data_IF_072845991583
#
_entry.id   IF_072845991583
#
_cell.length_a   1.000
_cell.length_b   1.000
_cell.length_c   1.000
_cell.angle_alpha   90.00
_cell.angle_beta   90.00
_cell.angle_gamma   90.00
#
_symmetry.space_group_name_H-M   'P 1'
#
loop_
_entity.id
_entity.type
_entity.pdbx_description
1 polymer ?
#
# COMPACT_ATOMS: atom_id res chain seq x y z
N UNK A 1 -21.51 -17.27 42.78
CA UNK A 1 -20.41 -18.06 41.78
C UNK A 1 -21.10 -18.22 40.33
N UNK A 2 -19.83 -16.83 39.85
CA UNK A 2 -19.86 -16.46 38.74
C UNK A 2 -19.34 -17.78 37.39
N UNK A 3 -19.82 -18.48 37.10
CA UNK A 3 -19.23 -19.07 36.04
C UNK A 3 -17.78 -18.43 35.28
N UNK A 4 -17.05 -18.01 34.86
CA UNK A 4 -16.05 -17.73 34.25
C UNK A 4 -16.29 -18.36 32.75
N UNK A 5 -16.63 -17.69 31.71
CA UNK A 5 -16.78 -18.71 30.65
C UNK A 5 -15.36 -18.81 29.93
N UNK A 6 -14.84 -20.33 29.58
CA UNK A 6 -13.69 -20.68 29.23
C UNK A 6 -13.57 -19.73 28.09
N UNK A 7 -12.80 -19.21 28.03
CA UNK A 7 -12.73 -18.52 26.50
C UNK A 7 -11.75 -19.16 25.81
N UNK A 8 -11.40 -19.06 23.91
CA UNK A 8 -10.54 -20.32 24.12
C UNK A 8 -9.13 -20.44 24.57
N UNK A 9 -8.78 -21.21 24.79
CA UNK A 9 -7.46 -21.79 25.11
C UNK A 9 -6.46 -21.31 24.51
N UNK A 10 -5.42 -20.32 24.07
CA UNK A 10 -4.89 -19.65 23.85
C UNK A 10 -3.84 -20.68 24.17
N UNK A 11 -3.11 -20.68 22.83
CA UNK A 11 -1.80 -21.86 22.73
C UNK A 11 -0.54 -21.35 23.70
N UNK A 12 0.32 -22.10 23.54
CA UNK A 12 1.62 -21.97 24.33
C UNK A 12 2.00 -20.19 24.29
N UNK A 13 1.71 -19.58 23.08
CA UNK A 13 2.38 -18.21 23.13
C UNK A 13 1.09 -17.36 23.36
N UNK A 14 0.32 -17.63 23.73
CA UNK A 14 -1.05 -16.60 24.05
C UNK A 14 -1.19 -16.20 22.47
N UNK A 15 -2.74 -14.98 22.29
CA UNK A 15 -3.06 -14.47 21.30
C UNK A 15 -1.62 -13.94 20.42
N UNK A 16 -1.64 -14.13 19.25
CA UNK A 16 -0.74 -13.38 18.19
C UNK A 16 -1.16 -12.77 17.05
N UNK A 17 -0.57 -11.64 16.89
CA UNK A 17 -0.98 -10.49 15.76
C UNK A 17 0.29 -11.36 14.69
N UNK A 18 -0.51 -11.19 13.56
CA UNK A 18 0.44 -11.04 12.28
C UNK A 18 1.01 -9.33 11.57
N UNK A 19 1.99 -9.47 10.98
CA UNK A 19 2.09 -8.33 10.46
C UNK A 19 2.96 -8.41 8.54
N UNK A 20 2.36 -8.05 7.81
CA UNK A 20 3.05 -7.65 6.43
C UNK A 20 3.78 -6.71 6.14
N UNK A 21 5.01 -6.56 6.43
CA UNK A 21 6.01 -5.60 6.22
C UNK A 21 6.63 -5.39 4.70
N UNK A 22 5.76 -5.07 3.73
CA UNK A 22 5.92 -4.76 1.77
C UNK A 22 7.08 -3.76 1.83
N UNK A 23 7.94 -4.05 1.91
CA UNK A 23 9.39 -2.79 1.43
C UNK A 23 10.02 -2.63 -0.20
N UNK A 24 10.22 -1.64 -0.31
CA UNK A 24 11.08 -1.62 -2.00
C UNK A 24 11.79 -2.69 -1.93
N UNK A 25 13.08 -3.27 -1.48
CA UNK A 25 12.95 -4.88 -1.98
C UNK A 25 13.06 -6.02 -1.59
N UNK A 26 12.12 -6.06 -0.44
CA UNK A 26 11.34 -7.89 0.17
C UNK A 26 10.04 -7.34 1.04
N UNK A 27 9.48 -7.95 0.79
CA UNK A 27 8.16 -8.46 1.51
C UNK A 27 8.37 -9.59 2.87
N UNK A 28 8.13 -9.30 3.77
CA UNK A 28 7.87 -10.08 5.02
C UNK A 28 6.65 -10.07 5.20
N UNK A 29 6.38 -11.55 6.24
CA UNK A 29 5.25 -11.74 7.08
C UNK A 29 5.48 -12.18 8.30
N UNK A 30 5.25 -11.55 9.66
CA UNK A 30 6.36 -12.10 10.41
C UNK A 30 4.72 -12.21 11.83
N UNK A 31 5.41 -13.08 12.71
CA UNK A 31 3.84 -13.47 14.03
C UNK A 31 5.02 -12.90 15.03
N UNK A 32 3.79 -12.37 15.78
CA UNK A 32 4.19 -11.56 16.99
C UNK A 32 3.68 -12.35 17.90
N UNK A 33 3.85 -12.80 19.23
CA UNK A 33 3.14 -12.81 20.49
C UNK A 33 2.44 -11.62 21.25
N UNK A 34 1.61 -11.51 21.05
CA UNK A 34 0.41 -10.33 21.33
C UNK A 34 0.98 -9.08 22.95
N UNK A 35 1.11 -10.40 24.03
CA UNK A 35 1.66 -9.93 25.31
C UNK A 35 3.01 -9.51 25.50
N UNK A 36 3.53 -10.02 24.91
CA UNK A 36 5.30 -9.76 24.86
C UNK A 36 5.69 -9.04 23.50
N UNK A 37 5.34 -8.79 22.41
CA UNK A 37 6.19 -8.53 21.19
C UNK A 37 7.30 -9.41 20.76
N UNK A 38 7.42 -10.88 21.58
CA UNK A 38 8.21 -11.40 20.50
C UNK A 38 8.06 -12.41 19.39
N UNK A 39 9.19 -12.15 18.51
CA UNK A 39 8.56 -12.24 16.96
C UNK A 39 8.57 -14.09 16.93
N UNK A 40 7.91 -14.96 16.86
CA UNK A 40 7.56 -15.85 16.55
C UNK A 40 8.08 -16.67 15.53
N UNK A 41 7.75 -16.33 14.43
CA UNK A 41 9.02 -16.47 13.32
C UNK A 41 8.05 -15.97 12.44
N UNK A 42 8.78 -15.67 11.06
CA UNK A 42 8.58 -15.20 9.84
C UNK A 42 8.85 -15.74 8.42
N UNK A 43 8.85 -15.75 7.34
CA UNK A 43 9.38 -15.30 6.08
C UNK A 43 9.54 -14.27 5.22
N UNK A 44 10.63 -14.49 4.59
CA UNK A 44 10.68 -13.33 3.45
C UNK A 44 11.16 -13.68 2.21
N UNK A 45 10.77 -12.86 1.13
CA UNK A 45 10.71 -13.18 -0.64
C UNK A 45 11.10 -11.54 -0.85
N UNK A 46 11.90 -11.62 -1.81
CA UNK A 46 12.88 -10.50 -2.71
C UNK A 46 11.50 -10.15 -3.82
N UNK A 47 11.83 -8.93 -3.74
CA UNK A 47 10.77 -8.82 -4.68
C UNK A 47 11.64 -7.43 -5.94
N UNK A 48 11.72 -7.95 -7.16
CA UNK A 48 12.36 -7.10 -8.06
C UNK A 48 12.16 -5.47 -8.02
N UNK A 49 13.18 -4.94 -8.59
CA UNK A 49 12.84 -3.48 -9.34
C UNK A 49 12.95 -3.53 -10.65
N UNK A 50 12.11 -2.89 -11.13
CA UNK A 50 12.59 -2.59 -12.78
C UNK A 50 12.99 -1.41 -13.49
N UNK A 51 13.78 -1.41 -13.95
CA UNK A 51 14.34 0.11 -14.57
C UNK A 51 14.69 0.11 -15.86
N UNK A 52 13.05 0.74 -16.43
CA UNK A 52 13.36 0.53 -18.19
C UNK A 52 14.02 1.59 -18.56
N UNK A 53 13.94 3.02 -17.43
CA UNK A 53 14.69 4.13 -18.11
C UNK A 53 15.35 4.38 -17.11
N UNK A 54 16.67 5.82 -16.78
CA UNK A 54 17.17 6.30 -16.52
C UNK A 54 16.17 7.39 -15.26
N UNK A 55 16.32 6.41 -14.45
CA UNK A 55 15.84 7.57 -13.07
C UNK A 55 14.07 6.98 -12.94
N UNK A 56 13.87 6.08 -13.84
CA UNK A 56 13.14 5.31 -13.75
C UNK A 56 12.85 3.83 -12.45
N UNK A 57 11.76 3.46 -11.93
CA UNK A 57 11.95 2.71 -11.19
C UNK A 57 10.10 2.04 -10.62
N UNK A 58 10.19 0.91 -11.20
CA UNK A 58 8.96 0.51 -11.59
C UNK A 58 8.95 -1.09 -10.18
N UNK A 59 7.82 -1.58 -9.75
CA UNK A 59 7.48 -2.86 -9.28
C UNK A 59 5.98 -3.13 -9.97
N UNK A 60 6.46 -4.65 -10.44
CA UNK A 60 5.66 -5.17 -10.91
C UNK A 60 4.39 -5.65 -9.55
N UNK A 61 2.90 -4.93 -9.40
CA UNK A 61 1.71 -4.80 -8.80
C UNK A 61 1.36 -6.16 -8.18
N UNK A 62 1.10 -7.31 -9.07
CA UNK A 62 1.23 -8.34 -8.81
C UNK A 62 2.32 -9.29 -8.20
N UNK A 63 3.09 -8.91 -8.50
CA UNK A 63 4.66 -9.78 -7.82
C UNK A 63 5.06 -9.13 -6.15
N UNK A 64 4.36 -8.09 -6.04
CA UNK A 64 3.85 -7.42 -4.46
C UNK A 64 3.11 -8.46 -3.44
N UNK A 65 2.05 -8.54 -4.37
CA UNK A 65 0.83 -9.35 -3.79
C UNK A 65 1.20 -10.58 -3.69
N UNK A 66 1.72 -10.93 -4.65
CA UNK A 66 2.40 -12.42 -4.52
C UNK A 66 3.55 -12.77 -3.37
N UNK A 67 3.90 -11.94 -3.23
CA UNK A 67 5.39 -12.12 -2.53
C UNK A 67 4.24 -11.98 -1.14
N UNK A 68 3.35 -10.44 -1.01
CA UNK A 68 2.80 -11.16 0.41
C UNK A 68 2.32 -11.98 0.76
N UNK A 69 1.63 -13.33 -0.30
CA UNK A 69 0.56 -13.89 0.30
C UNK A 69 1.74 -15.51 0.20
N UNK A 70 3.07 -15.34 -0.31
CA UNK A 70 3.81 -16.49 -0.14
C UNK A 70 4.42 -16.19 1.56
N UNK A 71 5.01 -15.12 1.94
CA UNK A 71 5.25 -14.92 3.24
C UNK A 71 3.90 -15.27 4.32
N UNK A 72 2.66 -15.00 3.78
CA UNK A 72 1.63 -15.68 4.70
C UNK A 72 1.78 -17.01 5.15
N UNK A 73 1.81 -17.59 3.84
CA UNK A 73 1.48 -19.28 3.72
C UNK A 73 3.14 -19.76 3.87
N UNK A 74 4.09 -19.38 4.12
CA UNK A 74 5.68 -19.92 4.45
C UNK A 74 4.95 -19.50 5.95
N UNK A 75 4.62 -18.90 6.39
CA UNK A 75 4.84 -18.72 8.44
C UNK A 75 3.99 -19.18 8.49
N UNK A 76 2.78 -19.02 8.09
CA UNK A 76 1.60 -20.71 8.63
C UNK A 76 2.25 -21.91 8.68
N UNK A 77 3.24 -22.11 7.76
CA UNK A 77 3.49 -23.50 7.66
C UNK A 77 4.65 -23.15 8.62
N UNK A 78 5.32 -22.34 9.00
CA UNK A 78 6.50 -22.41 10.24
C UNK A 78 5.41 -22.79 11.43
N UNK A 79 4.77 -21.95 11.38
CA UNK A 79 3.73 -22.00 12.83
C UNK A 79 3.35 -23.46 13.45
N UNK A 80 2.38 -24.14 12.03
CA UNK A 80 2.79 -25.35 12.01
C UNK A 80 3.93 -26.20 12.31
N UNK A 81 4.63 -26.40 11.98
CA UNK A 81 5.89 -27.05 12.47
C UNK A 81 6.69 -27.19 13.45
N UNK A 82 5.71 -25.69 14.50
CA UNK A 82 6.39 -25.16 15.67
C UNK A 82 5.01 -25.53 16.87
N UNK A 83 4.50 -26.35 16.03
CA UNK A 83 2.91 -26.85 16.59
C UNK A 83 2.19 -26.01 17.35
N UNK A 84 2.32 -24.56 17.03
CA UNK A 84 1.51 -22.95 17.40
C UNK A 84 0.27 -23.35 15.83
N UNK A 85 -1.19 -22.92 16.51
CA UNK A 85 -2.01 -23.16 15.77
C UNK A 85 -2.04 -21.66 15.08
N UNK A 86 -1.99 -21.55 13.66
CA UNK A 86 -2.22 -20.53 13.45
C UNK A 86 -3.53 -19.74 13.55
N UNK A 87 -4.47 -20.25 13.89
CA UNK A 87 -5.88 -19.53 14.57
C UNK A 87 -5.36 -19.03 15.86
N UNK A 88 -5.02 -18.48 16.55
CA UNK A 88 -3.75 -17.81 17.03
C UNK A 88 -3.57 -16.67 17.24
N UNK A 89 -3.34 -16.22 15.33
CA UNK A 89 -3.50 -14.88 14.97
C UNK A 89 -4.82 -13.93 15.21
N UNK A 90 -4.84 -13.33 15.96
CA UNK A 90 -6.28 -12.40 16.08
C UNK A 90 -6.11 -11.15 15.08
N UNK A 91 -5.19 -10.81 14.85
CA UNK A 91 -4.96 -9.59 14.09
C UNK A 91 -3.97 -9.54 12.77
N UNK A 92 -4.11 -9.07 11.91
CA UNK A 92 -3.35 -9.07 10.92
C UNK A 92 -2.92 -7.26 11.01
N UNK A 93 -1.56 -6.68 10.92
CA UNK A 93 -1.12 -5.15 10.44
C UNK A 93 -0.50 -5.07 9.00
N UNK A 94 -0.80 -4.22 8.38
CA UNK A 94 0.00 -4.06 7.12
C UNK A 94 0.78 -2.97 6.90
N UNK A 95 2.04 -2.80 6.58
CA UNK A 95 3.08 -1.56 6.92
C UNK A 95 4.30 -1.74 5.34
N UNK A 96 4.10 -0.64 4.54
CA UNK A 96 4.29 -0.89 3.28
C UNK A 96 5.22 0.62 3.39
N UNK A 97 6.44 0.17 1.87
CA UNK A 97 6.45 1.87 1.20
C UNK A 97 6.08 2.52 0.78
N UNK A 98 5.94 3.54 1.72
CA UNK A 98 4.74 4.68 1.05
C UNK A 98 5.02 5.12 -0.23
N UNK A 99 4.20 6.31 -0.77
CA UNK A 99 4.17 6.89 -1.87
C UNK A 99 4.23 6.27 -3.40
N UNK A 100 4.73 4.92 -2.91
CA UNK A 100 4.10 3.86 -4.18
C UNK A 100 3.23 3.73 -4.94
N UNK A 101 2.81 3.98 -5.85
CA UNK A 101 1.17 4.14 -6.52
C UNK A 101 0.97 3.41 -7.67
N UNK A 102 -0.15 2.61 -7.58
CA UNK A 102 -0.85 1.78 -8.17
C UNK A 102 -2.29 2.11 -8.75
N UNK A 103 -2.19 1.43 -9.68
CA UNK A 103 -3.76 1.74 -10.19
C UNK A 103 -4.36 0.17 -10.99
N UNK A 104 -5.66 0.24 -10.87
CA UNK A 104 -6.00 -0.97 -11.00
C UNK A 104 -7.79 -1.04 -11.86
N UNK A 105 -8.07 -1.49 -12.92
CA UNK A 105 -9.14 -1.76 -12.87
C UNK A 105 -10.49 -2.54 -11.43
N UNK A 106 -11.19 -1.60 -11.23
CA UNK A 106 -12.20 -2.29 -10.15
C UNK A 106 -12.52 -3.82 -10.53
N UNK A 107 -13.43 -3.83 -12.06
CA UNK A 107 -14.22 -4.76 -13.01
C UNK A 107 -13.27 -6.24 -13.38
N UNK A 108 -11.69 -6.05 -13.41
CA UNK A 108 -10.73 -7.20 -13.66
C UNK A 108 -10.28 -7.52 -12.28
N UNK A 109 -9.59 -6.21 -11.74
CA UNK A 109 -8.74 -6.75 -10.57
C UNK A 109 -7.34 -6.41 -11.31
N UNK A 110 -7.00 -6.00 -12.67
CA UNK A 110 -6.15 -6.50 -12.88
C UNK A 110 -5.06 -4.79 -12.88
N UNK A 111 -4.04 -4.34 -12.72
CA UNK A 111 -2.92 -3.57 -12.50
C UNK A 111 -2.76 -3.46 -13.81
N UNK A 112 -3.11 -1.82 -14.28
CA UNK A 112 -3.26 -1.41 -15.64
C UNK A 112 -1.83 -0.70 -15.73
N UNK A 113 -0.67 -0.66 -15.29
CA UNK A 113 0.72 -0.61 -15.03
C UNK A 113 1.49 -0.89 -14.19
N UNK A 114 2.46 -1.21 -14.43
CA UNK A 114 4.02 -1.68 -13.07
C UNK A 114 3.65 -0.66 -11.72
N UNK A 115 3.49 -0.57 -10.84
CA UNK A 115 3.64 0.30 -9.69
C UNK A 115 5.07 0.88 -9.50
N UNK A 116 4.93 2.79 -9.76
CA UNK A 116 5.59 3.77 -10.13
C UNK A 116 6.27 3.92 -8.31
N UNK A 117 7.50 3.33 -8.55
CA UNK A 117 7.86 3.44 -6.91
C UNK A 117 8.45 4.76 -6.34
N UNK A 118 8.16 4.85 -4.79
CA UNK A 118 7.97 6.25 -4.14
C UNK A 118 9.72 7.15 -5.15
N UNK A 119 10.71 6.60 -5.08
CA UNK A 119 12.00 6.90 -5.58
C UNK A 119 12.10 7.17 -7.23
N UNK A 120 11.52 6.86 -7.66
CA UNK A 120 11.06 7.25 -9.77
C UNK A 120 10.77 8.98 -9.60
N UNK A 121 11.91 9.52 -10.60
CA UNK A 121 11.81 10.63 -10.86
C UNK A 121 11.18 10.96 -12.47
N UNK A 122 10.00 10.04 -12.96
CA UNK A 122 9.36 10.31 -14.14
C UNK A 122 8.42 11.91 -14.29
N UNK A 123 8.20 11.51 -12.97
CA UNK A 123 7.30 12.80 -12.85
C UNK A 123 8.01 14.36 -12.95
N UNK A 124 9.22 14.35 -13.42
CA UNK A 124 9.33 15.64 -13.25
C UNK A 124 8.85 16.83 -14.46
N UNK A 125 9.21 16.19 -15.42
CA UNK A 125 8.19 17.06 -16.30
C UNK A 125 6.59 17.32 -15.92
N UNK A 126 6.01 16.43 -15.46
CA UNK A 126 4.37 16.57 -14.54
C UNK A 126 4.81 17.48 -13.49
N UNK A 127 5.88 17.40 -12.90
CA UNK A 127 5.95 18.48 -11.71
C UNK A 127 6.31 20.06 -12.68
N UNK A 128 6.78 20.19 -13.13
CA UNK A 128 7.56 21.49 -13.82
C UNK A 128 6.10 22.22 -14.74
N UNK A 129 5.21 20.85 -15.44
CA UNK A 129 3.62 21.49 -15.62
C UNK A 129 3.07 22.07 -14.63
N UNK A 130 2.97 21.63 -13.72
CA UNK A 130 1.75 21.61 -12.14
C UNK A 130 2.81 22.97 -11.76
N UNK A 131 3.81 23.21 -11.74
CA UNK A 131 4.08 24.26 -10.87
C UNK A 131 3.70 25.61 -12.02
N UNK A 132 4.05 25.74 -13.36
CA UNK A 132 3.78 26.55 -14.16
C UNK A 132 2.40 27.23 -13.55
N UNK A 133 1.00 26.08 -13.41
CA UNK A 133 0.09 26.67 -13.34
C UNK A 133 -0.38 26.97 -11.79
N UNK A 134 0.66 26.72 -11.08
CA UNK A 134 1.28 27.22 -9.56
C UNK A 134 1.43 28.20 -9.17
N UNK A 135 0.40 29.26 -8.29
CA UNK A 135 0.61 30.59 -7.84
C UNK A 135 1.81 30.67 -7.66
N UNK A 136 2.95 31.46 -8.62
CA UNK A 136 4.48 32.36 -7.80
C UNK A 136 5.11 31.18 -8.02
N UNK A 137 4.56 29.83 -8.74
CA UNK A 137 5.73 28.58 -9.48
C UNK A 137 5.92 28.40 -7.95
N UNK A 138 5.43 28.35 -6.91
CA UNK A 138 5.67 27.90 -5.36
C UNK A 138 5.96 26.70 -5.28
N UNK A 139 6.73 25.39 -5.08
CA UNK A 139 6.61 24.14 -4.73
C UNK A 139 5.80 24.03 -3.43
N UNK A 140 6.29 24.70 -2.88
CA UNK A 140 5.48 24.93 -0.63
C UNK A 140 4.05 25.30 -1.30
N UNK A 141 3.75 25.35 -2.53
CA UNK A 141 2.15 26.53 -2.52
C UNK A 141 0.89 25.29 -1.73
N UNK A 142 0.83 24.49 -1.71
CA UNK A 142 -0.14 23.38 -1.09
C UNK A 142 0.41 23.07 -0.11
N UNK A 143 1.61 23.18 0.64
CA UNK A 143 2.25 22.49 1.86
C UNK A 143 1.15 22.77 3.21
N UNK A 144 0.76 24.10 3.15
CA UNK A 144 -0.15 24.64 4.25
C UNK A 144 -1.39 23.40 4.38
N UNK A 145 -1.96 22.96 3.42
CA UNK A 145 -2.94 22.09 3.38
C UNK A 145 -2.63 20.64 3.71
N UNK A 146 -1.27 19.95 2.71
CA UNK A 146 -1.44 18.38 2.98
C UNK A 146 0.49 18.79 3.76
N UNK A 147 1.26 19.40 3.95
CA UNK A 147 2.28 19.45 5.11
C UNK A 147 3.48 18.62 3.65
N UNK A 148 3.37 18.87 2.43
CA UNK A 148 4.45 18.42 1.17
C UNK A 148 4.65 19.31 0.60
N UNK A 149 5.70 19.55 0.31
CA UNK A 149 6.13 20.11 -1.41
C UNK A 149 5.71 19.91 -2.47
N UNK A 150 5.67 20.26 -3.69
CA UNK A 150 5.16 19.85 -5.02
C UNK A 150 6.59 19.33 -5.59
N UNK A 151 6.46 17.86 -5.23
CA UNK A 151 7.93 16.92 -5.85
C UNK A 151 7.67 15.74 -6.64
N UNK A 152 8.31 15.17 -7.49
CA UNK A 152 7.99 13.91 -7.53
C UNK A 152 7.79 12.71 -6.98
N UNK A 153 8.16 12.50 -5.65
CA UNK A 153 8.23 11.90 -4.15
C UNK A 153 6.19 11.52 -4.50
N UNK A 154 5.46 12.40 -4.37
CA UNK A 154 4.01 12.28 -3.70
C UNK A 154 3.27 10.98 -4.71
N UNK A 155 2.27 10.62 -4.67
CA UNK A 155 1.89 10.06 -5.08
C UNK A 155 0.91 10.28 -6.34
N UNK A 156 0.38 11.67 -6.12
CA UNK A 156 -0.51 12.68 -6.61
C UNK A 156 -0.42 12.88 -8.11
N UNK A 157 1.46 13.10 -7.98
CA UNK A 157 1.99 13.31 -9.22
C UNK A 157 2.14 12.12 -10.22
N UNK A 158 2.71 10.91 -9.60
CA UNK A 158 2.64 9.43 -9.93
C UNK A 158 1.24 9.32 -10.74
N UNK A 159 0.09 9.40 -10.00
CA UNK A 159 -1.18 9.35 -10.56
C UNK A 159 -1.69 10.06 -12.01
N UNK A 160 -1.34 11.71 -11.56
CA UNK A 160 -1.31 12.21 -12.96
C UNK A 160 -0.64 11.90 -13.80
N UNK A 161 0.60 10.83 -13.78
CA UNK A 161 1.85 10.67 -15.04
C UNK A 161 0.58 9.63 -15.47
N UNK A 162 -0.02 8.80 -14.91
CA UNK A 162 -0.47 7.69 -15.49
C UNK A 162 -1.60 7.81 -16.25
N UNK A 163 -2.42 8.66 -15.55
CA UNK A 163 -3.41 9.35 -16.23
C UNK A 163 -3.45 10.16 -17.90
N UNK A 164 -2.26 11.04 -18.00
CA UNK A 164 -1.58 11.37 -19.17
C UNK A 164 -0.75 10.73 -20.16
N UNK A 165 -0.08 9.53 -19.63
CA UNK A 165 0.46 8.82 -20.32
C UNK A 165 0.43 7.37 -20.60
N UNK A 166 -0.65 6.46 -20.08
CA UNK A 166 -0.96 4.88 -19.92
C UNK A 166 -2.40 5.22 -20.57
N UNK A 167 -2.45 4.74 -21.67
CA UNK A 167 -3.72 4.11 -22.82
C UNK A 167 -4.81 3.38 -21.93
N UNK A 168 -4.07 2.34 -20.97
CA UNK A 168 -5.36 1.32 -20.58
C UNK A 168 -5.74 2.34 -19.65
N UNK A 169 -5.16 3.07 -18.76
CA UNK A 169 -5.28 3.94 -17.38
C UNK A 169 -6.55 4.81 -18.19
N UNK A 170 -6.12 5.20 -19.42
CA UNK A 170 -7.12 6.60 -19.74
C UNK A 170 -8.23 5.74 -20.66
N UNK A 171 -8.59 5.14 -20.64
CA UNK A 171 -9.88 4.05 -21.47
C UNK A 171 -10.75 3.28 -20.30
N UNK A 172 -10.26 2.90 -19.40
CA UNK A 172 -10.72 2.68 -17.79
C UNK A 172 -11.12 3.72 -16.88
N UNK A 173 -10.58 4.53 -17.15
CA UNK A 173 -10.82 6.08 -16.07
C UNK A 173 -12.22 6.86 -17.24
N UNK A 174 -12.39 6.55 -18.44
CA UNK A 174 -13.52 7.29 -19.05
C UNK A 174 -14.69 6.07 -18.63
N UNK A 175 -14.68 4.40 -18.23
CA UNK A 175 -15.65 3.79 -18.17
C UNK A 175 -16.16 4.25 -16.34
N UNK A 176 -14.96 5.02 -15.76
CA UNK A 176 -15.61 5.19 -14.37
C UNK A 176 -15.14 3.95 -13.38
N UNK A 177 -14.27 3.03 -13.85
CA UNK A 177 -13.80 2.02 -13.52
C UNK A 177 -12.30 1.92 -12.75
N UNK A 178 -11.74 2.77 -12.33
CA UNK A 178 -10.44 3.19 -12.26
C UNK A 178 -10.25 3.41 -10.80
N UNK A 179 -9.50 2.09 -9.92
CA UNK A 179 -9.22 2.40 -8.77
C UNK A 179 -7.05 2.54 -8.80
N UNK A 180 -7.29 4.05 -7.33
CA UNK A 180 -5.97 4.04 -7.35
C UNK A 180 -5.49 3.55 -5.72
N UNK A 181 -4.60 3.59 -5.74
CA UNK A 181 -3.81 3.16 -4.16
C UNK A 181 -2.50 3.27 -3.54
N UNK A 182 -1.96 3.64 -2.86
CA UNK A 182 -0.58 3.53 -1.84
C UNK A 182 -0.76 1.74 -1.91
N UNK A 183 0.35 1.12 -1.59
CA UNK A 183 0.72 -0.41 -1.76
C UNK A 183 -0.31 -1.19 -0.60
N UNK A 184 -0.16 -0.32 0.54
CA UNK A 184 -1.31 -0.58 1.65
C UNK A 184 -2.92 -0.96 1.16
N UNK A 185 -3.54 0.40 0.35
CA UNK A 185 -4.76 0.08 -0.34
C UNK A 185 -4.47 -0.99 -1.27
N UNK A 186 -3.78 -1.41 -1.80
CA UNK A 186 -3.82 -2.62 -2.88
C UNK A 186 -3.59 -3.86 -2.33
N UNK A 187 -2.69 -4.27 -0.90
CA UNK A 187 -2.99 -5.59 -0.45
C UNK A 187 -4.31 -5.71 0.14
N UNK A 188 -4.57 -4.10 1.22
CA UNK A 188 -5.86 -4.70 1.54
C UNK A 188 -6.91 -4.81 0.53
N UNK A 189 -7.50 -4.59 -0.30
CA UNK A 189 -8.40 -5.01 -1.70
C UNK A 189 -8.13 -6.19 -1.63
N UNK A 190 -6.80 -6.42 -2.49
CA UNK A 190 -6.58 -8.29 -2.37
C UNK A 190 -7.03 -8.90 -1.40
N UNK A 191 -6.60 -8.66 -0.25
CA UNK A 191 -6.37 -9.70 0.82
C UNK A 191 -7.61 -10.10 1.47
N UNK A 192 -8.80 -9.01 1.46
CA UNK A 192 -10.24 -8.59 1.98
C UNK A 192 -11.43 -9.06 1.11
N UNK A 193 -10.83 -9.46 -0.57
CA UNK A 193 -11.94 -10.32 -1.45
C UNK A 193 -11.48 -10.15 -3.22
N UNK A 194 -10.62 -8.50 -2.95
CA UNK A 194 -10.42 -8.21 -4.54
C UNK A 194 -11.65 -7.88 -5.26
N UNK A 195 -11.75 -8.71 -6.12
CA UNK A 195 -13.40 -8.76 -7.01
C UNK A 195 -14.69 -9.12 -6.54
N UNK A 196 -14.25 -9.73 -5.14
CA UNK A 196 -15.32 -10.08 -4.30
C UNK A 196 -15.57 -9.51 -2.73
N UNK A 197 -15.65 -8.27 -3.46
CA UNK A 197 -16.32 -6.84 -2.37
C UNK A 197 -15.01 -6.46 -1.52
N UNK A 198 -13.31 -6.69 -2.21
CA UNK A 198 -12.00 -6.28 -1.23
C UNK A 198 -12.45 -5.03 -0.78
N UNK A 199 -12.00 -4.47 -0.02
CA UNK A 199 -11.95 -3.05 0.84
C UNK A 199 -10.74 -2.18 0.24
N UNK A 200 -11.55 -1.15 -0.45
CA UNK A 200 -10.98 -0.09 -1.12
C UNK A 200 -10.55 0.85 -0.09
N UNK A 201 -9.44 0.82 0.92
CA UNK A 201 -9.25 2.01 2.33
C UNK A 201 -7.50 1.90 1.87
N UNK A 202 -7.24 3.17 2.82
CA UNK A 202 -6.25 3.54 3.19
C UNK A 202 -5.99 3.93 4.47
N UNK A 203 -5.40 3.82 5.17
CA UNK A 203 -4.48 4.77 6.85
C UNK A 203 -4.53 6.38 6.79
N UNK A 204 -4.64 6.97 7.26
CA UNK A 204 -4.12 8.11 7.34
C UNK A 204 -2.81 8.61 7.46
N UNK A 205 -1.82 7.79 7.71
CA UNK A 205 -0.52 7.74 7.39
C UNK A 205 -0.12 7.78 6.01
N UNK A 206 -0.66 6.16 5.14
CA UNK A 206 -0.58 6.22 3.82
C UNK A 206 -1.13 7.45 2.99
N UNK A 207 -2.37 7.84 3.54
CA UNK A 207 -3.02 9.38 2.90
C UNK A 207 -2.56 10.41 2.97
N UNK A 208 -1.56 10.81 4.11
CA UNK A 208 -0.85 12.02 4.07
C UNK A 208 -0.06 12.22 3.08
N UNK A 209 0.54 10.75 2.45
CA UNK A 209 2.12 10.63 1.69
C UNK A 209 1.44 11.14 0.05
N UNK A 210 0.15 11.15 -0.32
CA UNK A 210 -0.47 10.87 -1.50
C UNK A 210 -0.67 12.50 -2.12
N UNK A 211 -0.13 13.57 -1.35
CA UNK A 211 -0.55 15.15 -1.76
C UNK A 211 -1.85 15.53 -1.96
N UNK A 212 -3.07 14.30 -1.91
CA UNK A 212 -4.20 14.82 -1.74
C UNK A 212 -5.06 14.61 -0.80
N UNK A 213 -4.51 14.48 0.76
CA UNK A 213 -5.33 14.58 2.15
C UNK A 213 -5.13 16.10 2.59
N UNK A 214 -5.72 16.67 3.29
CA UNK A 214 -5.73 17.82 3.50
C UNK A 214 -5.49 17.26 6.06
N UNK A 215 -4.30 17.11 5.80
CA UNK A 215 -3.81 16.62 6.90
C UNK A 215 -4.27 17.39 8.60
N UNK A 216 -4.73 18.29 8.15
CA UNK A 216 -5.75 18.73 9.76
C UNK A 216 -6.92 17.91 9.54
N UNK A 217 -7.75 18.01 8.78
CA UNK A 217 -9.04 17.36 8.84
C UNK A 217 -8.72 15.97 8.35
N UNK A 218 -8.02 15.01 8.08
CA UNK A 218 -7.46 14.07 7.72
C UNK A 218 -8.67 13.37 7.05
N UNK A 219 -8.94 14.50 5.73
CA UNK A 219 -9.88 14.05 4.72
C UNK A 219 -9.20 14.31 3.30
N UNK A 220 -9.74 13.87 2.26
CA UNK A 220 -9.32 14.22 0.42
C UNK A 220 -9.66 15.49 0.80
N UNK A 221 -8.82 16.59 0.34
CA UNK A 221 -8.78 18.14 -0.28
C UNK A 221 -9.53 18.22 -1.60
N UNK A 222 -10.98 18.55 -1.90
CA UNK A 222 -11.64 18.89 -2.94
C UNK A 222 -10.94 19.37 -3.94
N UNK A 223 -9.88 20.44 -3.37
CA UNK A 223 -9.26 21.30 -4.66
C UNK A 223 -7.91 20.65 -4.87
N UNK A 224 -7.47 19.93 -3.88
CA UNK A 224 -5.95 19.08 -4.00
C UNK A 224 -5.99 18.08 -5.34
N UNK A 225 -7.23 17.72 -5.39
CA UNK A 225 -8.12 16.62 -6.17
C UNK A 225 -8.25 16.83 -7.81
N UNK A 226 -8.66 18.45 -7.77
CA UNK A 226 -8.88 18.87 -9.21
C UNK A 226 -7.55 19.40 -10.10
#
# INVERSE_FOLDING_TARGET
MFARANGPVSGKHGPLVGAVDQGTSSTRFLVFAAGTGEVITYHQEEVAQLYPQSGWVEQDANALLKSALTCIEKTVENLRSLEIDPADIKAVGITNQRETTIVWDKTTGEPLANAIVWLDARTATTVEEILKETPGQNKDYVKDICGLPITTYFSALKLRWLLDNVKDVQEVVAKGNLLFGTVDTWLLWNLTGGLDGGLHVTDVTNASRTMLMNISTLQWDPNLCK
#
